data_IF_374662327229
#
_entry.id   IF_374662327229
#
_cell.length_a   1.000
_cell.length_b   1.000
_cell.length_c   1.000
_cell.angle_alpha   90.00
_cell.angle_beta   90.00
_cell.angle_gamma   90.00
#
_symmetry.space_group_name_H-M   'P 1'
#
loop_
_entity.id
_entity.type
_entity.pdbx_description
1 polymer ?
#
# COMPACT_ATOMS: atom_id res chain seq x y z
N UNK A 1 -17.12 15.54 -16.27
CA UNK A 1 -15.40 15.01 -16.52
C UNK A 1 -16.13 14.86 -14.98
N UNK A 2 -15.59 13.36 -14.24
CA UNK A 2 -15.65 12.64 -13.26
C UNK A 2 -14.92 13.59 -12.38
N UNK A 3 -15.84 14.26 -11.55
CA UNK A 3 -15.73 15.06 -10.01
C UNK A 3 -14.87 14.57 -8.65
N UNK A 4 -13.50 14.93 -8.25
CA UNK A 4 -13.11 13.69 -7.23
C UNK A 4 -13.16 14.99 -5.83
N UNK A 5 -13.73 14.26 -4.37
CA UNK A 5 -13.86 14.79 -3.45
C UNK A 5 -12.53 15.00 -2.82
N UNK A 6 -11.48 16.26 -2.99
CA UNK A 6 -10.78 16.55 -2.50
C UNK A 6 -9.19 15.69 -3.25
N UNK A 7 -7.96 15.44 -2.60
CA UNK A 7 -6.98 14.94 -3.54
C UNK A 7 -6.86 13.23 -3.29
N UNK A 8 -6.94 12.81 -4.47
CA UNK A 8 -7.03 11.41 -4.69
C UNK A 8 -5.53 10.64 -4.93
N UNK A 9 -5.61 9.55 -4.10
CA UNK A 9 -3.74 8.67 -4.05
C UNK A 9 -4.40 7.78 -4.66
N UNK A 10 -2.89 7.32 -5.55
CA UNK A 10 -2.90 5.52 -6.16
C UNK A 10 -1.66 5.12 -6.22
N UNK A 11 -1.06 3.99 -6.05
CA UNK A 11 -0.54 3.11 -6.27
C UNK A 11 0.19 3.25 -7.13
N UNK A 12 1.68 3.62 -7.89
CA UNK A 12 2.15 3.98 -8.99
C UNK A 12 1.93 2.89 -10.00
N UNK A 13 1.41 1.86 -9.91
CA UNK A 13 0.83 0.91 -10.73
C UNK A 13 -0.25 0.80 -11.45
N UNK A 14 -1.39 2.00 -10.94
CA UNK A 14 -2.51 2.20 -11.23
C UNK A 14 -2.46 3.76 -11.63
N UNK A 15 -1.52 3.78 -12.79
CA UNK A 15 -1.00 5.26 -13.19
C UNK A 15 -2.20 5.39 -14.19
N UNK A 16 -2.21 4.97 -15.25
CA UNK A 16 -3.06 4.68 -16.14
C UNK A 16 -4.20 3.67 -15.90
N UNK A 17 -4.93 3.45 -15.07
CA UNK A 17 -6.40 3.18 -14.64
C UNK A 17 -7.27 3.89 -14.60
N UNK A 18 -8.40 3.96 -14.61
CA UNK A 18 -9.59 4.65 -14.18
C UNK A 18 -9.99 4.73 -12.93
N UNK A 19 -9.66 5.68 -12.18
CA UNK A 19 -9.52 6.15 -10.88
C UNK A 19 -11.45 6.56 -10.72
N UNK A 20 -12.20 5.49 -9.91
CA UNK A 20 -13.44 6.01 -9.12
C UNK A 20 -13.51 5.78 -7.31
N UNK A 21 -14.15 7.16 -6.90
CA UNK A 21 -14.07 6.87 -5.48
C UNK A 21 -15.04 6.28 -5.40
N UNK A 22 -15.39 5.38 -4.71
CA UNK A 22 -16.49 4.54 -4.06
C UNK A 22 -16.87 4.83 -2.31
N UNK A 23 -15.62 5.00 -1.86
CA UNK A 23 -15.05 5.51 -0.50
C UNK A 23 -14.82 6.88 -0.73
N UNK A 24 -14.59 7.70 0.48
CA UNK A 24 -13.94 9.39 0.82
C UNK A 24 -13.17 9.05 1.84
N UNK A 25 -11.78 9.49 1.56
CA UNK A 25 -11.28 9.31 2.92
C UNK A 25 -10.41 7.73 3.42
N UNK A 26 -9.70 7.82 4.44
CA UNK A 26 -9.31 6.27 4.77
C UNK A 26 -10.52 5.97 6.26
N UNK A 27 -11.27 4.50 6.39
CA UNK A 27 -11.69 4.36 7.56
C UNK A 27 -11.39 4.63 8.93
N UNK A 28 -9.55 4.24 8.53
CA UNK A 28 -9.20 4.36 10.13
C UNK A 28 -8.67 6.07 10.33
N UNK A 29 -7.87 6.76 9.30
CA UNK A 29 -7.18 7.63 9.06
C UNK A 29 -6.33 8.13 10.56
N UNK A 30 -5.86 7.71 11.56
CA UNK A 30 -5.41 7.88 12.48
C UNK A 30 -3.46 7.51 12.64
N UNK A 31 -3.28 7.07 11.80
CA UNK A 31 -1.71 6.49 11.30
C UNK A 31 -1.12 8.03 11.81
N UNK A 32 -0.36 8.33 12.73
CA UNK A 32 0.76 9.23 13.18
C UNK A 32 1.67 9.78 11.76
N UNK A 33 2.00 9.15 10.89
CA UNK A 33 2.89 9.19 9.82
C UNK A 33 2.22 9.83 8.22
N UNK A 34 0.96 9.57 8.43
CA UNK A 34 -0.22 9.86 7.02
C UNK A 34 -0.88 10.99 7.14
N UNK A 35 -0.14 11.82 5.84
CA UNK A 35 -1.23 12.78 5.33
C UNK A 35 -2.19 12.76 4.86
N UNK A 36 -2.45 11.50 4.14
CA UNK A 36 -3.12 11.31 2.54
C UNK A 36 -4.87 11.90 2.71
N UNK A 37 -5.59 11.53 3.57
CA UNK A 37 -6.70 11.75 4.29
C UNK A 37 -7.48 12.05 5.13
N UNK A 38 -6.43 13.06 6.03
CA UNK A 38 -6.58 13.73 6.79
C UNK A 38 -7.15 15.07 6.81
N UNK A 39 -7.83 15.64 6.01
CA UNK A 39 -8.88 16.58 5.64
C UNK A 39 -10.12 16.16 5.27
N UNK A 40 -10.19 14.61 4.93
CA UNK A 40 -11.48 13.62 4.27
C UNK A 40 -11.88 13.14 5.80
N UNK A 41 -13.31 13.63 5.96
CA UNK A 41 -14.21 12.70 6.75
C UNK A 41 -14.74 11.36 6.21
N UNK A 42 -14.23 10.02 6.93
CA UNK A 42 -14.23 8.53 5.86
C UNK A 42 -16.26 8.62 5.86
N UNK A 43 -16.60 8.42 4.69
CA UNK A 43 -18.02 7.87 3.81
C UNK A 43 -17.72 6.68 2.69
N UNK A 44 -18.58 5.84 2.81
CA UNK A 44 -18.88 5.18 1.79
C UNK A 44 -20.01 5.53 0.62
N UNK A 45 -19.46 5.90 -0.59
CA UNK A 45 -20.39 7.25 -1.65
C UNK A 45 -21.68 6.28 -1.69
N UNK A 46 -22.54 6.68 -1.77
CA UNK A 46 -23.61 6.12 -2.32
C UNK A 46 -23.47 5.37 -4.44
N UNK A 47 -24.45 4.07 -4.06
CA UNK A 47 -24.61 3.77 -5.50
C UNK A 47 -24.54 4.67 -6.94
N UNK A 48 -25.04 5.03 -6.34
CA UNK A 48 -25.79 5.93 -7.47
C UNK A 48 -24.70 7.08 -8.07
N UNK A 49 -23.89 7.51 -7.19
CA UNK A 49 -23.31 8.50 -6.78
C UNK A 49 -21.89 7.88 -8.22
N UNK A 50 -21.59 6.42 -7.45
CA UNK A 50 -20.26 5.95 -8.12
C UNK A 50 -21.05 5.45 -9.80
N UNK A 51 -22.15 4.80 -9.37
CA UNK A 51 -22.71 4.52 -11.50
C UNK A 51 -22.41 5.93 -12.06
N UNK A 52 -22.71 6.81 -11.80
CA UNK A 52 -23.22 8.15 -12.61
C UNK A 52 -21.70 8.70 -13.12
N UNK A 53 -20.29 8.55 -11.60
CA UNK A 53 -18.85 8.55 -12.46
C UNK A 53 -18.42 7.46 -13.22
N UNK A 54 -19.06 6.07 -13.34
CA UNK A 54 -18.93 5.07 -14.21
C UNK A 54 -19.14 5.59 -16.08
N UNK A 55 -20.64 6.20 -16.01
CA UNK A 55 -20.92 5.81 -16.66
C UNK A 55 -20.90 7.32 -17.37
N UNK A 56 -20.03 8.82 -16.96
CA UNK A 56 -19.40 9.64 -17.21
C UNK A 56 -18.24 9.54 -17.95
N UNK A 57 -17.49 8.31 -17.15
CA UNK A 57 -16.14 7.78 -17.95
C UNK A 57 -16.28 7.07 -19.52
N UNK A 58 -17.62 6.63 -19.11
CA UNK A 58 -17.44 5.69 -20.32
C UNK A 58 -17.75 6.56 -21.87
N UNK A 59 -18.56 7.94 -21.42
CA UNK A 59 -18.72 8.69 -22.07
C UNK A 59 -17.57 9.66 -22.72
N UNK A 60 -16.45 9.84 -21.52
CA UNK A 60 -14.87 10.39 -22.54
C UNK A 60 -14.18 9.06 -22.71
N UNK A 61 -14.47 7.88 -22.42
CA UNK A 61 -13.14 6.56 -22.76
C UNK A 61 -14.20 5.72 -23.59
N UNK A 62 -13.20 5.82 -25.09
CA UNK A 62 -14.29 4.21 -26.14
C UNK A 62 -13.62 3.27 -24.85
N UNK A 63 -12.46 3.08 -24.22
CA UNK A 63 -11.62 1.83 -24.18
C UNK A 63 -11.25 1.78 -22.55
N UNK A 64 -11.30 1.10 -21.46
CA UNK A 64 -10.78 0.85 -20.40
C UNK A 64 -10.63 -0.14 -19.54
N UNK A 65 -9.45 -0.70 -19.92
CA UNK A 65 -8.55 -1.94 -19.44
C UNK A 65 -8.48 -1.76 -17.89
N UNK A 66 -8.15 -0.99 -16.98
CA UNK A 66 -8.22 -1.23 -15.55
C UNK A 66 -8.89 0.35 -15.03
N UNK A 67 -9.36 -0.30 -13.84
CA UNK A 67 -9.94 0.35 -13.09
C UNK A 67 -9.62 0.47 -11.63
N UNK A 68 -9.37 1.87 -10.66
CA UNK A 68 -8.55 1.51 -9.44
C UNK A 68 -9.81 1.99 -8.77
N UNK A 69 -10.48 1.31 -7.17
CA UNK A 69 -11.43 2.06 -6.95
C UNK A 69 -11.19 2.87 -5.49
N UNK A 70 -11.33 3.76 -5.15
CA UNK A 70 -10.40 4.84 -4.18
C UNK A 70 -11.35 5.41 -3.25
N UNK A 71 -11.20 5.73 -2.39
CA UNK A 71 -10.47 6.26 -2.31
C UNK A 71 -9.27 5.44 -1.01
N UNK A 72 -8.49 5.62 0.22
CA UNK A 72 -8.08 4.95 1.14
C UNK A 72 -8.38 3.60 1.38
N UNK A 73 -9.72 3.39 1.55
CA UNK A 73 -10.20 2.02 2.48
C UNK A 73 -11.61 1.37 1.46
N UNK A 74 -11.51 1.38 0.03
CA UNK A 74 -12.69 1.22 -0.44
C UNK A 74 -13.23 0.04 -0.67
N UNK A 75 -12.57 -0.96 0.24
CA UNK A 75 -12.75 -1.98 0.68
C UNK A 75 -13.66 -2.36 2.20
N UNK A 76 -13.93 -1.19 2.73
CA UNK A 76 -14.79 -1.00 3.92
C UNK A 76 -16.30 -1.03 3.32
N UNK A 77 -16.66 -0.45 1.95
CA UNK A 77 -17.88 -0.60 1.69
C UNK A 77 -18.74 -2.76 2.04
N UNK A 78 -19.87 -2.71 2.10
CA UNK A 78 -19.89 -3.77 2.82
C UNK A 78 -19.82 -4.45 1.17
N UNK A 79 -20.18 -6.02 1.58
CA UNK A 79 -19.62 -7.12 0.39
C UNK A 79 -20.56 -6.76 -0.70
N UNK A 80 -22.51 -6.91 -0.46
CA UNK A 80 -23.31 -6.11 -1.49
C UNK A 80 -23.06 -5.31 -2.09
N UNK A 81 -22.40 -4.16 -1.35
CA UNK A 81 -22.09 -2.39 -2.12
C UNK A 81 -21.35 -2.85 -3.41
N UNK A 82 -20.41 -3.19 -2.66
CA UNK A 82 -19.05 -3.92 -3.61
C UNK A 82 -19.07 -4.88 -4.84
N UNK A 83 -20.22 -5.73 -4.63
CA UNK A 83 -20.86 -6.54 -5.38
C UNK A 83 -21.61 -5.50 -6.54
N UNK A 84 -22.08 -4.88 -6.59
CA UNK A 84 -22.99 -4.00 -6.97
C UNK A 84 -22.34 -3.04 -7.95
N UNK A 85 -20.96 -2.54 -7.33
CA UNK A 85 -19.90 -1.85 -8.04
C UNK A 85 -19.41 -2.37 -9.18
N UNK A 86 -19.38 -3.74 -9.12
CA UNK A 86 -18.67 -5.06 -9.18
C UNK A 86 -19.08 -5.25 -11.10
N UNK A 87 -20.40 -5.73 -10.78
CA UNK A 87 -21.04 -6.12 -11.92
C UNK A 87 -21.71 -4.62 -13.01
N UNK A 88 -22.08 -3.56 -12.29
CA UNK A 88 -22.05 -2.24 -12.67
C UNK A 88 -20.46 -1.63 -13.74
N UNK A 89 -19.77 -2.09 -13.61
CA UNK A 89 -18.44 -2.05 -14.20
C UNK A 89 -17.99 -2.59 -15.23
N UNK A 90 -18.68 -4.72 -15.17
CA UNK A 90 -18.87 -5.29 -16.00
C UNK A 90 -19.79 -5.09 -16.83
N UNK A 91 -20.77 -4.23 -16.90
CA UNK A 91 -22.13 -3.60 -17.43
C UNK A 91 -21.22 -2.91 -18.67
N UNK A 92 -20.81 -1.75 -17.94
CA UNK A 92 -20.62 -0.46 -18.33
C UNK A 92 -19.12 -0.29 -19.38
N UNK A 93 -18.44 -1.39 -18.59
CA UNK A 93 -16.87 -1.67 -19.80
C UNK A 93 -16.27 -3.14 -19.71
N UNK A 94 -17.22 -4.00 -20.77
CA UNK A 94 -17.27 -5.26 -20.40
C UNK A 94 -15.66 -5.71 -20.75
N UNK A 95 -14.96 -4.57 -21.08
CA UNK A 95 -13.65 -4.88 -21.83
C UNK A 95 -12.64 -4.45 -20.65
N UNK A 96 -13.11 -4.52 -19.89
CA UNK A 96 -12.04 -4.24 -18.00
C UNK A 96 -11.34 -5.47 -17.53
N UNK A 97 -10.30 -5.34 -18.16
CA UNK A 97 -9.64 -6.74 -17.61
C UNK A 97 -8.70 -6.70 -15.73
N UNK A 98 -9.00 -5.70 -15.13
CA UNK A 98 -8.94 -5.31 -13.71
C UNK A 98 -9.23 -4.42 -12.97
N UNK A 99 -9.70 -4.95 -12.55
CA UNK A 99 -10.24 -4.04 -11.14
C UNK A 99 -9.13 -4.23 -9.85
N UNK A 100 -9.21 -3.28 -8.91
CA UNK A 100 -8.20 -3.25 -8.01
C UNK A 100 -8.79 -2.04 -7.25
N UNK A 101 -8.36 -2.28 -5.51
CA UNK A 101 -8.54 -1.39 -4.36
C UNK A 101 -7.82 -1.22 -3.35
N UNK A 102 -7.62 -0.56 -2.74
CA UNK A 102 -6.89 -0.17 -1.52
C UNK A 102 -7.67 -0.99 -0.25
N UNK A 103 -7.35 -2.04 0.91
CA UNK A 103 -7.76 -2.42 1.64
C UNK A 103 -7.13 -2.62 2.95
N UNK A 104 -7.72 -1.74 3.96
CA UNK A 104 -7.25 -1.79 5.19
C UNK A 104 -7.31 -3.59 5.97
N UNK A 105 -6.19 -4.01 6.85
CA UNK A 105 -6.67 -5.37 7.51
C UNK A 105 -8.30 -5.37 8.01
N UNK A 106 -8.49 -4.10 8.67
CA UNK A 106 -9.84 -3.97 9.55
C UNK A 106 -11.00 -4.27 8.64
N UNK A 107 -10.88 -3.59 7.31
CA UNK A 107 -11.42 -3.71 6.43
C UNK A 107 -12.00 -5.27 5.64
N UNK A 108 -10.74 -5.83 5.66
CA UNK A 108 -10.86 -7.33 5.45
C UNK A 108 -11.46 -8.62 6.18
N UNK A 109 -10.53 -8.34 7.70
CA UNK A 109 -11.23 -9.55 8.41
C UNK A 109 -12.32 -8.69 8.80
N UNK A 110 -12.98 -7.94 8.75
CA UNK A 110 -14.65 -7.64 9.30
C UNK A 110 -15.58 -8.43 8.11
N UNK A 111 -14.94 -9.07 6.74
CA UNK A 111 -16.15 -9.70 6.25
C UNK A 111 -15.27 -11.32 6.17
N UNK A 112 -16.39 -11.75 5.69
CA UNK A 112 -16.39 -13.37 5.75
C UNK A 112 -15.32 -13.99 4.67
N UNK A 113 -15.03 -14.77 4.21
CA UNK A 113 -14.15 -15.61 3.48
C UNK A 113 -15.08 -15.78 2.08
N UNK A 114 -16.13 -16.04 2.10
CA UNK A 114 -17.04 -16.21 1.36
C UNK A 114 -17.46 -14.75 0.59
N UNK A 115 -17.28 -13.79 0.96
CA UNK A 115 -17.71 -12.40 0.75
C UNK A 115 -16.61 -12.22 -0.30
N UNK A 116 -15.22 -12.40 -0.07
CA UNK A 116 -14.16 -11.95 -0.22
C UNK A 116 -13.82 -12.66 -1.68
N UNK A 117 -14.40 -14.42 -1.79
CA UNK A 117 -14.66 -15.34 -3.18
C UNK A 117 -15.40 -14.64 -4.48
N UNK A 118 -16.95 -13.96 -3.52
CA UNK A 118 -17.30 -13.20 -4.54
C UNK A 118 -17.17 -12.40 -4.90
N UNK A 119 -16.36 -11.23 -4.39
CA UNK A 119 -16.03 -9.97 -4.98
C UNK A 119 -15.01 -10.69 -5.87
N UNK A 120 -13.93 -11.68 -5.65
CA UNK A 120 -12.91 -12.07 -6.41
C UNK A 120 -13.62 -12.56 -8.02
N UNK A 121 -14.89 -13.82 -7.88
CA UNK A 121 -15.27 -14.12 -8.92
C UNK A 121 -16.46 -12.62 -9.70
N UNK A 122 -16.66 -11.39 -9.23
CA UNK A 122 -17.24 -10.56 -9.73
C UNK A 122 -16.10 -9.63 -10.43
N UNK A 123 -14.95 -9.66 -10.31
CA UNK A 123 -13.76 -9.18 -11.44
C UNK A 123 -12.52 -8.46 -9.89
N UNK A 124 -12.61 -8.24 -9.22
CA UNK A 124 -11.98 -7.70 -7.78
C UNK A 124 -10.64 -8.70 -7.57
N UNK A 125 -9.94 -8.09 -8.71
CA UNK A 125 -8.20 -8.96 -8.87
C UNK A 125 -7.01 -9.18 -7.96
N UNK A 126 -7.25 -7.16 -6.82
CA UNK A 126 -6.07 -7.11 -6.32
C UNK A 126 -6.17 -6.09 -5.25
N UNK A 127 -5.96 -6.54 -4.08
CA UNK A 127 -5.78 -5.47 -3.10
C UNK A 127 -4.55 -4.64 -2.60
N UNK A 128 -4.15 -3.63 -2.67
CA UNK A 128 -3.42 -3.27 -2.06
C UNK A 128 -3.56 -2.91 -0.39
N UNK A 129 -3.07 -3.61 -0.28
CA UNK A 129 -2.62 -3.77 1.67
C UNK A 129 -1.30 -2.74 2.35
N UNK A 130 -1.69 -1.93 3.51
CA UNK A 130 -0.34 -1.45 4.07
C UNK A 130 -0.15 -2.41 5.64
N UNK A 131 0.91 -2.94 5.26
CA UNK A 131 1.67 -3.87 6.33
C UNK A 131 2.38 -2.87 7.43
N UNK A 132 2.80 -1.73 6.88
CA UNK A 132 3.73 -0.94 6.92
C UNK A 132 5.14 -1.29 7.89
N UNK A 133 4.71 -1.74 8.75
CA UNK A 133 5.81 -2.59 9.70
C UNK A 133 5.44 -4.14 10.28
N UNK A 134 6.42 -4.80 10.55
CA UNK A 134 5.80 -6.25 10.91
C UNK A 134 6.78 -6.45 12.72
N UNK A 135 6.78 -5.00 13.07
CA UNK A 135 6.86 -5.02 14.37
C UNK A 135 5.69 -4.53 15.05
N UNK A 136 5.13 -5.32 16.35
CA UNK A 136 3.66 -4.56 16.96
C UNK A 136 4.51 -3.26 17.77
N UNK A 137 5.82 -3.15 18.41
CA UNK A 137 5.69 -2.08 18.97
C UNK A 137 5.88 -0.18 18.21
N UNK A 138 6.43 -0.96 16.53
CA UNK A 138 6.47 -0.10 15.57
C UNK A 138 4.63 0.30 15.13
N UNK A 139 4.37 -0.60 14.78
CA UNK A 139 2.31 -0.64 14.43
C UNK A 139 1.72 0.51 15.70
N UNK A 140 2.07 -0.14 17.26
CA UNK A 140 1.63 0.77 17.85
C UNK A 140 2.05 2.23 18.47
N UNK A 141 3.26 2.22 18.07
CA UNK A 141 3.95 4.10 18.06
C UNK A 141 3.26 4.66 16.77
N UNK A 142 3.05 4.05 15.48
CA UNK A 142 1.92 4.79 14.48
C UNK A 142 0.90 5.03 14.59
N UNK A 143 0.34 4.47 15.21
CA UNK A 143 -0.87 4.27 15.87
C UNK A 143 -2.20 3.25 14.29
N UNK A 144 -1.16 2.50 13.96
CA UNK A 144 -1.70 1.62 12.86
C UNK A 144 -2.93 1.00 12.56
N UNK A 145 -2.97 0.97 14.61
CA UNK A 145 -4.63 -0.09 14.94
C UNK A 145 -4.94 -1.25 14.82
N UNK A 146 -3.58 -2.20 14.12
CA UNK A 146 -3.90 -3.99 14.26
C UNK A 146 -2.55 -4.48 14.20
N UNK A 147 -2.31 -5.56 14.62
CA UNK A 147 -1.13 -6.05 14.97
C UNK A 147 -0.83 -6.53 13.50
N UNK A 148 0.52 -6.77 13.53
CA UNK A 148 1.08 -7.94 12.65
C UNK A 148 0.48 -8.96 12.19
N UNK A 149 0.14 -9.93 13.30
CA UNK A 149 -0.55 -10.91 12.64
C UNK A 149 -1.80 -10.86 12.33
N UNK A 150 -2.53 -9.98 12.46
CA UNK A 150 -3.76 -9.77 11.91
C UNK A 150 -3.94 -9.18 10.63
N UNK A 151 -3.09 -7.95 10.61
CA UNK A 151 -2.61 -7.68 8.83
C UNK A 151 -1.89 -9.18 8.20
N UNK A 152 -1.23 -9.99 8.54
CA UNK A 152 -1.08 -10.95 7.95
C UNK A 152 -2.26 -12.10 7.91
N UNK A 153 -3.22 -12.58 8.88
CA UNK A 153 -4.32 -12.89 8.64
C UNK A 153 -4.66 -12.56 7.15
N UNK A 154 -5.28 -10.98 7.62
CA UNK A 154 -6.05 -10.34 6.23
C UNK A 154 -5.45 -10.87 5.16
N UNK A 155 -3.71 -10.60 4.70
CA UNK A 155 -3.01 -10.61 3.73
C UNK A 155 -3.61 -12.05 3.12
N UNK A 156 -3.19 -13.19 4.11
CA UNK A 156 -3.68 -14.51 3.88
C UNK A 156 -5.38 -14.69 2.93
N UNK A 157 -6.26 -14.12 3.76
CA UNK A 157 -7.53 -14.20 3.63
C UNK A 157 -7.87 -13.41 2.21
N UNK A 158 -7.49 -12.76 1.53
CA UNK A 158 -6.98 -12.21 -0.02
C UNK A 158 -6.62 -12.85 -0.92
N UNK A 159 -5.60 -13.55 -0.18
CA UNK A 159 -4.50 -15.23 -1.41
C UNK A 159 -5.40 -16.12 -1.49
N UNK A 160 -6.14 -16.66 -0.53
CA UNK A 160 -7.36 -17.18 -0.14
C UNK A 160 -8.19 -17.16 -1.32
N UNK A 161 -9.16 -16.00 -1.11
CA UNK A 161 -9.77 -15.42 -2.22
C UNK A 161 -9.92 -15.88 -3.64
N UNK A 162 -8.15 -16.03 -4.11
CA UNK A 162 -7.98 -15.77 -4.91
C UNK A 162 -7.52 -14.28 -5.26
N UNK A 163 -7.44 -13.44 -4.91
CA UNK A 163 -6.72 -12.15 -5.43
C UNK A 163 -5.70 -12.05 -5.35
N UNK A 164 -4.71 -11.40 -5.96
CA UNK A 164 -3.86 -11.02 -5.91
C UNK A 164 -3.10 -10.03 -4.63
N UNK A 165 -2.03 -9.72 -4.07
CA UNK A 165 -1.55 -9.00 -2.83
C UNK A 165 -0.78 -8.17 -3.16
N UNK A 166 -0.68 -7.19 -3.49
CA UNK A 166 0.51 -5.92 -3.29
C UNK A 166 0.56 -5.37 -1.84
N UNK A 167 1.71 -5.56 -1.11
CA UNK A 167 1.88 -5.14 0.28
C UNK A 167 2.86 -4.21 0.17
N UNK A 168 2.53 -2.73 1.02
CA UNK A 168 3.32 -1.25 1.24
C UNK A 168 3.62 -1.55 2.81
N UNK A 169 5.42 -1.40 2.43
CA UNK A 169 6.04 -1.31 3.89
C UNK A 169 7.02 -0.24 3.88
N UNK A 170 6.96 0.74 5.14
CA UNK A 170 7.82 1.73 4.88
C UNK A 170 9.00 1.90 6.05
N UNK A 171 10.24 2.21 5.50
CA UNK A 171 11.70 1.89 5.98
C UNK A 171 11.76 2.95 7.19
N UNK A 172 12.39 3.14 8.19
CA UNK A 172 12.42 3.96 9.08
C UNK A 172 11.67 4.32 9.71
N UNK A 173 10.24 3.40 9.86
CA UNK A 173 9.32 3.91 10.76
C UNK A 173 9.48 3.38 12.66
N UNK A 174 10.43 2.40 12.25
CA UNK A 174 11.33 2.32 13.49
C UNK A 174 12.22 3.40 14.23
N UNK A 175 12.35 4.08 13.70
CA UNK A 175 13.67 5.30 14.46
C UNK A 175 14.58 4.36 14.16
N UNK A 176 15.70 5.00 14.62
CA UNK A 176 16.79 3.95 15.01
C UNK A 176 16.86 2.79 15.99
N UNK A 177 16.33 3.49 17.01
CA UNK A 177 15.92 2.48 18.18
C UNK A 177 15.54 1.06 17.44
N UNK A 178 14.31 1.31 16.95
CA UNK A 178 13.92 -0.17 16.57
C UNK A 178 13.90 -0.63 15.27
N UNK A 179 14.99 -0.32 14.36
CA UNK A 179 14.94 -0.38 12.84
C UNK A 179 15.40 -2.15 12.58
N UNK A 180 16.30 -2.25 13.48
CA UNK A 180 17.06 -4.19 13.02
C UNK A 180 15.62 -4.83 13.41
N UNK A 181 14.41 -4.29 14.79
CA UNK A 181 13.24 -5.29 14.81
C UNK A 181 12.19 -5.02 13.70
N UNK A 182 12.23 -3.83 13.32
CA UNK A 182 11.48 -3.43 12.35
C UNK A 182 11.75 -4.17 11.11
N UNK A 183 13.29 -4.30 10.85
CA UNK A 183 13.65 -5.11 9.54
C UNK A 183 13.39 -6.58 9.65
N UNK A 184 13.61 -6.92 10.43
CA UNK A 184 13.25 -8.38 10.90
C UNK A 184 12.12 -8.79 11.10
N UNK A 185 11.25 -8.13 11.78
CA UNK A 185 10.12 -8.08 11.74
C UNK A 185 8.98 -8.67 10.61
N UNK A 186 9.36 -7.20 9.55
CA UNK A 186 8.40 -6.78 8.44
C UNK A 186 9.31 -8.09 7.56
N UNK A 187 10.09 -8.69 7.22
CA UNK A 187 10.73 -9.88 6.83
C UNK A 187 10.04 -10.85 6.83
N UNK A 188 9.40 -11.31 7.94
CA UNK A 188 8.92 -12.16 8.75
C UNK A 188 7.20 -12.28 8.40
N UNK A 189 6.92 -11.40 8.62
CA UNK A 189 5.18 -10.83 8.07
C UNK A 189 5.20 -11.34 6.83
N UNK A 190 6.00 -10.23 5.91
CA UNK A 190 6.39 -10.78 4.28
C UNK A 190 6.64 -12.29 4.11
N UNK A 191 7.24 -13.17 4.45
CA UNK A 191 7.12 -14.35 4.44
C UNK A 191 6.26 -15.23 4.40
N UNK A 192 5.50 -14.67 5.18
CA UNK A 192 3.97 -15.42 5.84
C UNK A 192 3.49 -15.02 4.90
N UNK A 193 3.26 -14.26 4.75
CA UNK A 193 1.92 -14.21 3.15
C UNK A 193 2.27 -14.38 2.06
N UNK A 194 4.13 -14.16 1.34
CA UNK A 194 4.37 -14.16 0.01
C UNK A 194 3.49 -13.53 -0.56
N UNK A 195 3.42 -12.28 -0.30
CA UNK A 195 2.16 -11.25 -1.39
C UNK A 195 3.37 -11.21 -3.10
N UNK A 196 2.29 -11.11 -3.98
CA UNK A 196 2.44 -11.32 -5.58
C UNK A 196 3.30 -9.91 -5.98
N UNK A 197 3.54 -8.41 -4.79
CA UNK A 197 4.04 -7.54 -5.21
C UNK A 197 4.39 -6.63 -3.62
N UNK A 198 5.69 -6.59 -3.19
CA UNK A 198 6.05 -5.80 -2.31
C UNK A 198 6.56 -4.42 -2.71
N UNK A 199 5.88 -3.63 -1.92
CA UNK A 199 6.62 -1.96 -2.33
C UNK A 199 6.78 -1.55 -1.04
N UNK A 200 8.36 -1.37 -0.98
CA UNK A 200 8.97 -0.34 -0.01
C UNK A 200 9.20 1.22 -0.56
N UNK A 201 8.48 1.89 0.80
CA UNK A 201 8.74 3.20 0.48
C UNK A 201 9.97 3.64 1.44
N UNK A 202 10.26 4.54 1.56
CA UNK A 202 11.06 5.46 2.68
C UNK A 202 10.14 6.59 3.17
N UNK A 203 10.32 6.87 4.58
CA UNK A 203 9.13 7.45 5.93
C UNK A 203 9.67 8.70 5.34
N UNK A 204 8.84 9.66 4.80
CA UNK A 204 9.34 11.34 4.10
C UNK A 204 7.95 12.34 4.81
N UNK A 205 8.13 13.36 5.44
CA UNK A 205 7.38 13.78 5.43
C UNK A 205 6.98 15.07 4.53
N UNK A 206 5.79 15.54 3.58
CA UNK A 206 5.31 16.14 2.94
C UNK A 206 4.35 17.40 3.52
N UNK A 207 3.33 16.78 4.47
CA UNK A 207 2.57 17.81 5.27
C UNK A 207 2.61 17.65 6.35
N UNK A 208 2.24 18.50 7.68
CA UNK A 208 2.19 18.03 8.82
C UNK A 208 1.55 16.70 9.19
N UNK A 209 2.08 16.08 10.07
CA UNK A 209 1.44 15.01 10.73
C UNK A 209 2.03 14.93 12.43
N UNK A 210 1.24 13.79 13.16
CA UNK A 210 1.86 13.90 14.46
C UNK A 210 2.84 13.55 14.46
N UNK A 211 3.36 12.48 13.52
CA UNK A 211 4.89 12.08 13.64
C UNK A 211 5.64 12.84 12.67
N UNK A 212 5.98 13.86 12.11
CA UNK A 212 6.57 14.88 11.43
C UNK A 212 6.78 15.97 12.95
N UNK A 213 6.13 16.25 14.12
CA UNK A 213 5.49 17.04 14.91
C UNK A 213 7.33 16.56 15.96
N UNK A 214 6.82 15.20 16.27
CA UNK A 214 7.56 14.03 17.54
C UNK A 214 8.52 14.47 16.99
N UNK A 215 9.14 14.54 15.46
CA UNK A 215 10.62 14.23 14.88
C UNK A 215 10.82 16.04 15.29
N UNK A 216 10.53 16.85 15.22
CA UNK A 216 10.51 18.48 15.53
C UNK A 216 11.26 18.83 16.72
N UNK A 217 9.85 18.24 18.03
CA UNK A 217 10.40 18.19 19.25
C UNK A 217 11.62 17.14 19.71
N UNK A 218 11.99 16.37 18.68
CA UNK A 218 12.99 15.16 19.10
C UNK A 218 12.57 14.23 19.83
N UNK A 219 11.28 13.58 19.55
CA UNK A 219 10.82 12.83 20.71
C UNK A 219 10.81 11.10 19.34
N UNK A 220 11.17 11.61 17.87
CA UNK A 220 11.23 10.71 17.00
C UNK A 220 12.70 11.16 15.83
N UNK A 221 13.54 10.65 15.62
CA UNK A 221 14.92 10.36 15.24
C UNK A 221 14.36 9.62 13.42
N UNK A 222 14.60 10.66 12.89
CA UNK A 222 14.38 10.92 11.28
C UNK A 222 15.88 10.17 10.86
N UNK A 223 15.79 8.41 10.19
CA UNK A 223 16.80 8.29 9.72
C UNK A 223 17.57 8.70 8.47
N UNK A 224 19.06 8.55 8.25
CA UNK A 224 19.17 8.99 7.68
C UNK A 224 19.90 7.84 6.16
N UNK A 225 20.23 8.33 5.50
CA UNK A 225 20.40 7.60 3.79
C UNK A 225 21.25 6.54 4.35
N UNK A 226 22.34 6.38 5.51
CA UNK A 226 22.94 4.92 5.49
C UNK A 226 22.50 4.13 6.36
N UNK A 227 21.42 4.55 7.51
CA UNK A 227 20.74 3.92 8.09
C UNK A 227 19.42 3.08 7.52
N UNK A 228 19.19 4.03 6.63
CA UNK A 228 17.73 3.57 5.69
C UNK A 228 18.68 2.28 5.02
N UNK A 229 19.85 2.61 4.16
CA UNK A 229 20.10 1.17 3.55
C UNK A 229 20.40 0.03 4.22
N UNK A 230 20.58 0.67 6.00
CA UNK A 230 21.47 -0.99 6.73
C UNK A 230 19.81 -1.51 6.88
N UNK A 231 19.14 -0.80 7.37
CA UNK A 231 17.45 -1.58 7.27
C UNK A 231 17.10 -2.39 6.44
N UNK A 232 17.25 -1.53 5.44
CA UNK A 232 16.57 -2.10 3.69
C UNK A 232 17.67 -3.69 3.72
N UNK A 233 18.76 -3.44 3.83
CA UNK A 233 19.86 -4.64 3.57
C UNK A 233 19.27 -5.71 4.85
N UNK A 234 18.93 -5.34 5.90
CA UNK A 234 18.42 -6.27 7.23
C UNK A 234 17.43 -6.88 6.27
N UNK A 235 16.66 -6.09 6.49
CA UNK A 235 15.24 -6.46 5.84
C UNK A 235 14.88 -7.68 4.31
N UNK A 236 15.76 -7.42 3.49
CA UNK A 236 16.36 -8.08 2.20
C UNK A 236 17.37 -9.34 2.67
N UNK A 237 17.67 -9.57 3.77
CA UNK A 237 18.53 -10.64 4.45
C UNK A 237 17.86 -12.00 4.80
N UNK A 238 16.69 -11.44 5.44
CA UNK A 238 15.70 -12.31 6.18
C UNK A 238 14.85 -12.37 5.55
N UNK A 239 14.29 -11.75 4.22
CA UNK A 239 12.85 -11.99 3.65
C UNK A 239 13.17 -13.61 2.76
N UNK A 240 12.12 -14.29 3.16
CA UNK A 240 11.52 -15.56 2.40
C UNK A 240 10.42 -15.66 1.37
N UNK A 241 10.27 -15.01 -0.07
CA UNK A 241 9.28 -14.57 -0.44
C UNK A 241 9.53 -14.89 -1.83
N UNK A 242 9.63 -16.56 -2.33
CA UNK A 242 9.49 -17.12 -3.32
C UNK A 242 8.85 -16.50 -4.52
N UNK A 243 9.03 -15.63 -5.96
CA UNK A 243 8.14 -15.23 -6.79
C UNK A 243 7.61 -13.86 -6.49
N UNK A 244 7.71 -13.32 -5.11
CA UNK A 244 7.54 -12.29 -5.44
C UNK A 244 8.31 -10.76 -6.13
N UNK A 245 7.29 -10.20 -6.38
CA UNK A 245 8.19 -8.68 -7.39
C UNK A 245 8.26 -7.84 -6.14
N UNK A 246 9.29 -7.39 -5.64
CA UNK A 246 10.02 -6.57 -5.04
C UNK A 246 10.16 -4.96 -5.68
N UNK A 247 9.56 -4.15 -5.38
CA UNK A 247 10.01 -2.52 -5.68
C UNK A 247 10.55 -1.47 -4.62
N UNK A 248 11.69 -1.23 -4.17
CA UNK A 248 12.17 -0.29 -3.62
C UNK A 248 12.58 1.32 -4.82
N UNK A 249 11.93 1.71 -5.79
CA UNK A 249 11.86 2.28 -6.84
C UNK A 249 11.59 3.50 -7.15
N UNK A 250 10.29 4.00 -6.13
CA UNK A 250 9.63 5.02 -5.50
C UNK A 250 10.61 6.17 -4.99
N UNK A 251 10.43 7.02 -5.34
CA UNK A 251 10.77 8.41 -5.23
C UNK A 251 11.15 8.88 -3.99
N UNK A 252 10.35 8.43 -2.98
CA UNK A 252 11.13 8.12 -1.71
C UNK A 252 12.24 7.41 -0.99
N UNK A 253 12.81 6.90 -2.04
CA UNK A 253 13.70 6.12 -1.16
C UNK A 253 15.13 6.58 -1.95
N UNK A 254 16.05 6.56 -1.25
CA UNK A 254 17.61 6.79 -1.78
C UNK A 254 18.37 5.78 -2.50
N UNK A 255 17.94 4.27 -2.49
CA UNK A 255 18.63 3.45 -3.69
C UNK A 255 17.24 2.94 -3.71
N UNK A 256 17.52 2.62 -5.85
CA UNK A 256 16.05 2.18 -6.57
C UNK A 256 16.87 0.90 -6.04
N UNK A 257 15.95 -0.03 -5.92
CA UNK A 257 16.24 -1.28 -5.80
C UNK A 257 14.65 -1.75 -6.68
N UNK A 258 14.76 -3.07 -7.43
CA UNK A 258 13.67 -4.11 -8.37
C UNK A 258 14.53 -5.04 -8.81
N UNK A 259 13.56 -6.42 -8.19
CA UNK A 259 14.15 -7.88 -8.26
C UNK A 259 12.54 -8.53 -8.20
N UNK A 260 13.11 -10.12 -8.53
CA UNK A 260 11.98 -11.48 -8.07
C UNK A 260 13.04 -11.83 -7.24
N UNK A 261 12.34 -11.95 -5.88
CA UNK A 261 12.39 -12.47 -4.50
C UNK A 261 12.52 -13.94 -4.99
N UNK A 262 12.92 -14.88 -4.52
CA UNK A 262 14.16 -14.55 -3.67
C UNK A 262 15.60 -15.19 -4.98
N UNK A 263 15.04 -14.54 -6.35
CA UNK A 263 16.03 -14.90 -7.20
C UNK A 263 17.07 -13.46 -7.40
N UNK A 264 16.73 -12.26 -7.25
CA UNK A 264 17.36 -11.00 -7.19
C UNK A 264 17.89 -10.83 -6.14
N UNK A 265 17.69 -11.12 -5.07
CA UNK A 265 17.61 -10.76 -3.53
C UNK A 265 19.25 -10.38 -3.30
N UNK A 266 20.31 -11.46 -4.21
CA UNK A 266 21.72 -11.16 -3.55
C UNK A 266 22.23 -9.84 -4.28
N UNK A 267 21.62 -9.71 -5.61
CA UNK A 267 22.05 -8.56 -6.30
C UNK A 267 21.51 -7.13 -6.05
N UNK A 268 20.34 -7.13 -5.38
CA UNK A 268 20.06 -6.13 -4.57
C UNK A 268 20.37 -5.70 -3.54
N UNK A 269 21.17 -7.04 -2.23
CA UNK A 269 21.60 -6.75 -1.39
C UNK A 269 22.88 -6.53 -1.61
N UNK A 270 23.80 -6.76 -2.66
CA UNK A 270 24.79 -6.26 -3.41
C UNK A 270 25.01 -5.04 -3.48
N UNK A 271 23.69 -4.69 -4.25
CA UNK A 271 23.90 -3.05 -4.76
C UNK A 271 23.64 -2.24 -3.01
N UNK A 272 23.09 -2.36 -2.20
CA UNK A 272 22.90 -1.61 -1.11
C UNK A 272 24.45 -1.73 -0.35
N UNK A 273 25.70 -2.97 -0.47
CA UNK A 273 26.74 -2.79 -0.01
C UNK A 273 27.65 -2.00 -0.55
N UNK A 274 27.41 -1.70 -2.32
CA UNK A 274 28.26 -0.84 -3.00
C UNK A 274 27.71 0.57 -2.12
N UNK A 275 26.41 0.94 -1.73
CA UNK A 275 26.39 2.40 -1.36
C UNK A 275 26.61 2.21 -0.05
N UNK A 276 26.55 1.21 0.60
CA UNK A 276 27.18 1.80 2.52
C UNK A 276 28.64 1.86 2.15
N UNK A 277 29.36 1.27 1.40
CA UNK A 277 30.77 1.66 0.59
C UNK A 277 30.97 2.76 -0.07
N UNK A 278 30.11 3.54 -0.25
CA UNK A 278 30.15 4.91 -0.86
C UNK A 278 30.46 4.81 -2.42
N UNK A 279 30.39 3.63 -2.83
CA UNK A 279 30.31 3.20 -4.22
C UNK A 279 29.22 3.75 -5.34
N UNK A 280 28.14 3.92 -5.25
CA UNK A 280 26.87 4.12 -5.57
C UNK A 280 26.29 5.52 -4.65
N UNK A 281 25.66 6.68 -5.06
CA UNK A 281 25.72 7.62 -4.49
C UNK A 281 24.48 7.63 -4.13
N UNK A 282 23.80 7.95 -3.24
CA UNK A 282 22.46 7.91 -2.27
C UNK A 282 21.73 8.99 -3.43
N UNK A 283 20.32 8.92 -3.64
CA UNK A 283 19.53 10.51 -4.14
C UNK A 283 19.47 11.02 -2.91
N UNK A 284 19.97 12.75 -3.73
CA UNK A 284 19.41 13.71 -2.63
C UNK A 284 17.97 14.11 -2.20
N UNK A 285 18.46 14.48 -0.67
CA UNK A 285 16.42 15.23 -0.66
C UNK A 285 16.05 15.83 -1.58
N UNK A 286 16.55 16.59 -2.43
CA UNK A 286 15.44 17.59 -2.95
C UNK A 286 15.20 16.61 -4.21
N UNK A 287 15.31 15.08 -4.22
CA UNK A 287 14.65 14.24 -5.51
C UNK A 287 13.91 13.50 -4.87
N UNK A 288 13.68 13.74 -3.94
CA UNK A 288 12.96 12.24 -2.85
C UNK A 288 11.63 13.23 -3.07
N UNK A 289 10.62 12.29 -3.49
CA UNK A 289 9.30 13.05 -3.58
C UNK A 289 8.19 11.65 -3.51
N UNK A 290 6.75 11.99 -3.07
CA UNK A 290 5.61 11.07 -2.99
C UNK A 290 4.91 10.90 -3.82
#
# INVERSE_FOLDING_TARGET
>A
MIEYEGRVFRPPSEAYSLIVQVTIGCSHNKCTFCDMYKEKRFRVRKLEEAKADFDEARRMYRRVGRIFLADGDALMCRPEHMAEILRYIKKVFPECERVTSYGSPASILCKKQEDLNMLHDLGLEMIYLGLESGSDEVLRRINKGETADEIVRAGLMVKEAGMKLSVTCIAGLGSLELSEEHAIKTAEALSRMKPEYIGLLTLLFELPTPLMRDWQEGRFYLMNPIEIAHETLILLEHIDSEGSIFRANHASNYVNLAGTLNQDREAMCARLRKALEGKIKFKSEQYRAR
#
